data_IF_964998321513
#
_entry.id   IF_964998321513
#
_cell.length_a   1.000
_cell.length_b   1.000
_cell.length_c   1.000
_cell.angle_alpha   90.00
_cell.angle_beta   90.00
_cell.angle_gamma   90.00
#
_symmetry.space_group_name_H-M   'P 1'
#
loop_
_entity.id
_entity.type
_entity.pdbx_description
1 polymer ?
#
# COMPACT_ATOMS: atom_id res chain seq x y z
N UNK A 1 -8.18 6.22 -20.10
CA UNK A 1 -7.64 4.57 -19.04
C UNK A 1 -8.89 4.60 -18.36
N UNK A 2 -9.04 3.04 -18.05
CA UNK A 2 -10.08 2.90 -17.15
C UNK A 2 -9.30 2.54 -15.73
N UNK A 3 -10.25 3.42 -14.61
CA UNK A 3 -9.61 2.95 -13.36
C UNK A 3 -10.33 1.65 -12.86
N UNK A 4 -9.40 0.44 -12.61
CA UNK A 4 -9.76 -0.26 -12.28
C UNK A 4 -9.06 -1.13 -10.51
N UNK A 5 -9.73 -1.93 -10.06
CA UNK A 5 -9.15 -2.25 -9.10
C UNK A 5 -7.75 -2.87 -9.21
N UNK A 6 -7.59 -3.29 -10.19
CA UNK A 6 -5.91 -3.73 -10.43
C UNK A 6 -5.12 -2.75 -10.80
N UNK A 7 -4.98 -1.85 -11.49
CA UNK A 7 -4.73 -0.39 -11.73
C UNK A 7 -4.82 0.64 -10.41
N UNK A 8 -5.35 0.36 -9.36
CA UNK A 8 -5.30 1.34 -8.78
C UNK A 8 -4.30 0.83 -7.55
N UNK A 9 -3.93 -0.81 -7.72
CA UNK A 9 -3.26 -1.09 -6.85
C UNK A 9 -2.10 -0.95 -7.31
N UNK A 10 -1.74 -1.14 -9.19
CA UNK A 10 -0.26 -0.75 -9.19
C UNK A 10 0.22 0.63 -9.50
N UNK A 11 -0.98 1.57 -9.28
CA UNK A 11 -0.69 2.63 -9.73
C UNK A 11 -0.39 3.45 -8.00
N UNK A 12 -0.98 2.81 -6.72
CA UNK A 12 -0.49 3.24 -5.24
C UNK A 12 0.86 2.26 -5.11
N UNK A 13 1.09 0.99 -5.33
CA UNK A 13 2.12 0.66 -5.22
C UNK A 13 3.17 1.69 -6.12
N UNK A 14 2.71 1.98 -7.02
CA UNK A 14 4.19 2.82 -8.06
C UNK A 14 4.82 4.40 -7.21
N UNK A 15 3.30 4.52 -6.84
CA UNK A 15 3.42 5.95 -5.89
C UNK A 15 4.21 6.17 -5.21
N UNK A 16 4.25 4.76 -4.28
CA UNK A 16 5.25 4.74 -3.20
C UNK A 16 6.69 4.44 -3.33
N UNK A 17 6.73 3.84 -4.33
CA UNK A 17 8.20 3.58 -5.20
C UNK A 17 8.91 4.90 -5.72
N UNK A 18 8.29 5.85 -5.95
CA UNK A 18 8.51 6.98 -6.54
C UNK A 18 8.43 8.47 -5.32
N UNK A 19 7.74 7.86 -4.41
CA UNK A 19 7.50 8.63 -3.32
C UNK A 19 7.24 10.25 -3.84
N UNK A 20 6.13 9.74 -4.69
CA UNK A 20 5.02 10.77 -5.39
C UNK A 20 3.69 11.07 -4.42
N UNK A 21 3.88 12.09 -3.35
CA UNK A 21 2.92 12.32 -2.40
C UNK A 21 1.48 12.63 -3.37
N UNK A 22 1.43 13.21 -4.22
CA UNK A 22 -0.22 13.97 -4.56
C UNK A 22 -0.95 12.38 -5.71
N UNK A 23 0.34 11.64 -6.06
CA UNK A 23 -0.45 10.55 -6.51
C UNK A 23 -0.43 9.32 -5.78
N UNK A 24 0.27 9.30 -4.61
CA UNK A 24 -0.19 8.28 -3.79
C UNK A 24 -1.29 8.83 -2.98
N UNK A 25 -1.55 9.82 -2.61
CA UNK A 25 -3.21 10.35 -2.21
C UNK A 25 -4.17 10.31 -2.88
N UNK A 26 -3.58 10.72 -4.05
CA UNK A 26 -4.83 10.47 -5.27
C UNK A 26 -5.06 8.67 -5.45
N UNK A 27 -4.56 7.79 -5.22
CA UNK A 27 -4.92 6.64 -4.92
C UNK A 27 -6.04 6.06 -3.77
N UNK A 28 -6.00 7.05 -2.76
CA UNK A 28 -6.13 6.57 -1.21
C UNK A 28 -7.89 6.76 -0.68
N UNK A 29 -8.85 5.82 -0.80
CA UNK A 29 -10.15 6.34 -0.12
C UNK A 29 -10.25 6.46 1.25
N UNK A 30 -10.95 7.61 1.92
CA UNK A 30 -10.95 7.75 3.31
C UNK A 30 -12.57 8.02 3.63
N UNK A 31 -12.46 7.22 5.11
CA UNK A 31 -11.13 7.22 5.55
C UNK A 31 -10.28 5.57 5.45
N UNK A 32 -9.40 5.78 5.48
CA UNK A 32 -8.22 4.71 5.28
C UNK A 32 -7.40 4.24 6.48
N UNK A 33 -7.24 3.02 6.68
CA UNK A 33 -6.94 2.11 7.81
C UNK A 33 -5.57 1.73 7.32
N UNK A 34 -4.70 1.99 8.20
CA UNK A 34 -3.50 0.51 7.83
C UNK A 34 -3.04 0.23 8.59
N UNK A 35 -2.50 -1.34 9.25
CA UNK A 35 -2.24 -2.00 10.07
C UNK A 35 -0.95 -2.62 9.94
N UNK A 36 -0.17 -3.10 11.04
CA UNK A 36 0.93 -3.63 11.00
C UNK A 36 0.86 -4.94 11.79
N UNK A 37 1.78 -6.33 11.60
CA UNK A 37 1.87 -7.33 12.32
C UNK A 37 2.18 -7.04 13.85
N UNK A 38 2.98 -5.70 14.21
CA UNK A 38 2.89 -5.48 15.75
C UNK A 38 2.06 -5.12 16.21
N UNK A 39 0.55 -4.82 16.04
CA UNK A 39 -0.50 -4.42 16.46
C UNK A 39 -1.16 -2.99 16.01
N UNK A 40 0.17 -2.24 15.83
CA UNK A 40 -0.40 -0.98 15.32
C UNK A 40 -1.36 -0.44 14.16
N UNK A 41 -2.47 -0.22 14.63
CA UNK A 41 -3.48 0.19 13.81
C UNK A 41 -4.06 1.35 13.55
N UNK A 42 -3.77 1.93 12.43
CA UNK A 42 -4.07 3.83 12.65
C UNK A 42 -4.86 3.89 11.14
N UNK A 43 -5.84 4.64 11.53
CA UNK A 43 -7.22 5.19 10.98
C UNK A 43 -6.89 6.71 10.66
N UNK A 44 -7.05 7.14 9.17
CA UNK A 44 -6.47 8.51 8.62
C UNK A 44 -8.17 9.07 8.00
N UNK A 45 -8.68 10.06 8.55
CA UNK A 45 -9.96 10.45 7.92
C UNK A 45 -9.69 10.98 6.33
N UNK A 46 -9.22 12.12 6.54
CA UNK A 46 -9.28 12.91 5.34
C UNK A 46 -7.57 13.01 4.84
N UNK A 47 -7.86 13.36 3.19
CA UNK A 47 -6.40 13.85 3.00
C UNK A 47 -5.27 14.34 3.60
N UNK A 48 -6.07 16.00 4.42
CA UNK A 48 -5.61 17.07 4.88
C UNK A 48 -5.00 15.91 6.33
N UNK A 49 -6.00 15.57 6.99
CA UNK A 49 -5.42 14.80 8.08
C UNK A 49 -4.05 14.16 7.70
N UNK A 50 -3.62 13.05 6.43
CA UNK A 50 -2.84 12.42 6.42
C UNK A 50 -1.65 13.55 6.48
N UNK A 51 -1.93 14.61 5.43
CA UNK A 51 -1.05 15.20 4.88
C UNK A 51 -0.01 16.15 6.28
N UNK A 52 -1.24 16.35 7.16
CA UNK A 52 -0.68 17.36 8.65
C UNK A 52 -0.18 16.09 9.22
N UNK A 53 -1.00 15.11 10.38
CA UNK A 53 -0.64 14.20 10.97
C UNK A 53 -0.14 13.28 10.66
N UNK A 54 0.03 12.67 9.80
CA UNK A 54 0.84 11.13 9.20
C UNK A 54 2.04 11.05 8.37
N UNK A 55 2.64 10.62 8.48
CA UNK A 55 3.99 10.25 7.76
C UNK A 55 3.67 9.35 6.55
N UNK A 56 4.20 9.96 5.50
CA UNK A 56 3.92 9.44 3.90
C UNK A 56 4.64 7.85 4.14
N UNK A 57 3.81 6.69 3.38
CA UNK A 57 4.58 5.06 3.72
C UNK A 57 6.08 5.42 3.59
N UNK A 58 6.96 5.64 2.09
CA UNK A 58 8.44 5.64 2.10
C UNK A 58 9.18 6.23 3.41
N UNK A 59 8.35 7.06 4.12
CA UNK A 59 9.23 7.75 4.87
C UNK A 59 9.02 6.93 6.44
N UNK A 60 8.52 5.75 6.33
CA UNK A 60 8.47 4.90 7.51
C UNK A 60 8.97 4.27 7.35
N UNK A 61 9.00 3.67 6.11
CA UNK A 61 9.73 2.24 5.38
C UNK A 61 11.00 2.95 5.58
N UNK A 62 11.57 3.68 5.56
CA UNK A 62 13.31 4.25 5.72
C UNK A 62 13.82 4.78 6.85
N UNK A 63 12.97 4.89 7.67
CA UNK A 63 12.84 4.85 8.78
C UNK A 63 13.79 3.18 9.83
N UNK A 64 13.28 2.43 9.23
CA UNK A 64 13.73 0.72 9.35
C UNK A 64 14.37 0.39 8.44
N UNK A 65 14.17 0.53 7.07
CA UNK A 65 15.28 0.21 6.30
C UNK A 65 15.76 1.21 5.65
N UNK A 66 17.12 1.86 6.09
CA UNK A 66 17.78 3.02 5.41
C UNK A 66 18.04 3.20 4.35
N UNK A 67 18.58 2.22 3.44
CA UNK A 67 19.20 1.93 2.75
C UNK A 67 17.79 0.67 1.57
N UNK A 68 16.69 1.60 1.67
CA UNK A 68 15.72 0.79 0.92
C UNK A 68 15.71 1.81 -0.57
N UNK A 69 15.38 1.50 -1.45
CA UNK A 69 15.87 1.77 -2.47
C UNK A 69 14.20 1.79 -3.58
N UNK A 70 13.76 0.24 -3.33
CA UNK A 70 11.93 0.11 -3.86
C UNK A 70 12.01 -1.16 -3.43
N UNK A 71 10.61 -1.35 -3.81
CA UNK A 71 9.40 -2.46 -3.07
C UNK A 71 9.04 -2.82 -4.48
N UNK A 72 9.57 -4.36 -4.68
CA UNK A 72 9.16 -4.95 -5.93
C UNK A 72 7.81 -5.99 -5.70
N UNK A 73 6.70 -5.67 -6.07
CA UNK A 73 5.54 -6.84 -6.17
C UNK A 73 5.78 -7.78 -7.03
N UNK A 74 6.18 -8.73 -6.73
CA UNK A 74 6.26 -10.13 -6.66
C UNK A 74 5.27 -10.84 -7.19
N UNK A 75 3.85 -10.76 -6.29
CA UNK A 75 2.60 -11.43 -6.85
C UNK A 75 1.62 -10.71 -6.52
N UNK A 76 0.60 -10.97 -7.02
CA UNK A 76 -0.92 -10.28 -6.96
C UNK A 76 -1.48 -11.55 -6.87
N UNK A 77 -2.53 -11.18 -5.89
CA UNK A 77 -3.88 -12.42 -5.75
C UNK A 77 -4.97 -11.97 -5.39
N UNK A 78 -5.97 -11.77 -6.03
CA UNK A 78 -6.97 -11.40 -5.86
C UNK A 78 -7.89 -12.40 -4.62
N UNK A 79 -8.37 -12.42 -3.24
CA UNK A 79 -8.84 -13.07 -3.10
C UNK A 79 -10.55 -13.59 -2.62
N UNK A 80 -10.90 -12.28 -2.97
CA UNK A 80 -12.43 -12.46 -2.74
C UNK A 80 -12.21 -10.65 -3.90
N UNK A 81 -13.98 -10.83 -4.21
CA UNK A 81 -14.20 -9.91 -4.79
C UNK A 81 -16.13 -9.11 -4.52
N UNK A 82 -16.21 -8.22 -5.14
CA UNK A 82 -17.47 -7.80 -5.08
C UNK A 82 -17.47 -6.45 -6.62
N UNK A 83 -18.88 -5.35 -6.74
CA UNK A 83 -18.99 -5.07 -7.83
C UNK A 83 -18.21 -3.69 -6.85
N UNK A 84 -17.80 -3.77 -5.53
CA UNK A 84 -17.43 -2.40 -4.84
C UNK A 84 -16.39 -2.63 -4.16
N UNK A 85 -15.79 -4.12 -4.06
CA UNK A 85 -14.74 -3.97 -3.05
C UNK A 85 -13.72 -5.40 -3.35
N UNK A 86 -12.69 -5.49 -3.70
CA UNK A 86 -11.68 -6.16 -4.20
C UNK A 86 -11.03 -6.30 -2.74
N UNK A 87 -10.45 -7.60 -2.24
CA UNK A 87 -9.08 -7.99 -1.33
C UNK A 87 -8.33 -8.55 -2.52
N UNK A 88 -6.73 -8.16 -1.92
CA UNK A 88 -5.87 -8.51 -2.62
C UNK A 88 -4.52 -8.86 -1.80
N UNK A 89 -4.16 -9.74 -1.99
CA UNK A 89 -2.85 -10.91 -1.28
C UNK A 89 -1.68 -10.13 -1.73
N UNK A 90 -0.76 -9.64 -1.66
CA UNK A 90 0.45 -9.04 -2.36
C UNK A 90 1.74 -9.88 -1.48
N UNK A 91 2.85 -10.49 -2.14
CA UNK A 91 4.19 -10.66 -1.60
C UNK A 91 4.66 -9.68 -2.30
N UNK A 92 5.78 -9.39 -1.31
CA UNK A 92 6.70 -7.67 -1.79
C UNK A 92 8.12 -8.47 -1.29
N UNK A 93 9.07 -7.75 -2.20
CA UNK A 93 10.39 -7.95 -1.67
C UNK A 93 10.75 -6.29 -1.53
N UNK A 94 11.43 -5.87 -0.11
CA UNK A 94 12.29 -4.95 0.01
C UNK A 94 13.36 -5.23 -0.64
N UNK A 95 13.51 -3.87 -1.75
CA UNK A 95 14.91 -4.20 -2.88
C UNK A 95 15.87 -2.81 -2.06
N UNK A 96 17.18 -3.00 -1.31
CA UNK A 96 18.32 -1.79 -1.20
C UNK A 96 18.99 -1.36 -2.54
N UNK A 97 19.55 -0.25 -1.85
CA UNK A 97 20.15 0.18 -3.24
C UNK A 97 21.35 -0.47 -3.84
N UNK A 98 21.76 -1.49 -3.06
CA UNK A 98 23.25 -2.01 -3.72
C UNK A 98 22.29 -3.77 -4.60
N UNK A 99 20.43 -3.16 -4.82
CA UNK A 99 19.85 -3.94 -5.84
C UNK A 99 19.98 -5.40 -4.52
N UNK A 100 19.98 -5.75 -3.39
CA UNK A 100 19.89 -6.76 -2.60
C UNK A 100 18.62 -7.05 -2.02
N UNK A 101 17.77 -8.12 -2.06
CA UNK A 101 16.41 -8.21 -1.33
C UNK A 101 17.12 -8.36 0.20
N UNK A 102 16.62 -7.19 1.07
CA UNK A 102 16.53 -7.34 2.47
C UNK A 102 15.61 -8.09 3.26
N UNK A 103 14.22 -7.93 2.90
CA UNK A 103 12.72 -8.04 2.87
C UNK A 103 12.25 -8.87 2.12
N UNK A 104 11.27 -10.02 2.70
CA UNK A 104 10.29 -10.06 2.12
C UNK A 104 9.30 -9.91 3.16
N UNK A 105 8.07 -9.27 2.29
CA UNK A 105 6.72 -8.98 3.44
C UNK A 105 5.49 -9.78 2.21
N UNK A 106 4.23 -10.03 3.10
CA UNK A 106 3.18 -10.54 2.73
C UNK A 106 2.02 -9.35 3.34
N UNK A 107 1.40 -9.04 1.96
CA UNK A 107 0.55 -7.92 2.60
C UNK A 107 -1.10 -7.87 2.51
N UNK A 108 -2.05 -7.60 3.12
CA UNK A 108 -3.72 -7.20 2.01
C UNK A 108 -3.57 -5.96 2.07
N UNK A 109 -4.06 -6.30 1.06
CA UNK A 109 -4.66 -4.55 0.70
C UNK A 109 -6.23 -4.71 -0.20
N UNK A 110 -7.40 -4.22 0.50
CA UNK A 110 -8.20 -3.60 0.24
C UNK A 110 -8.55 -2.28 -0.81
N UNK A 111 -8.97 -2.76 -2.15
CA UNK A 111 -9.76 -1.48 -2.96
C UNK A 111 -11.02 -1.85 -2.74
N UNK A 112 -11.45 -0.55 -3.08
CA UNK A 112 -13.01 -0.14 -2.86
C UNK A 112 -13.64 0.80 -4.01
N UNK A 113 -14.70 0.87 -4.30
CA UNK A 113 -15.20 1.54 -5.42
C UNK A 113 -16.43 2.15 -4.53
N UNK A 114 -16.27 3.74 -5.32
CA UNK A 114 -16.62 4.79 -4.59
C UNK A 114 -16.95 5.67 -5.42
N UNK A 115 -17.81 6.52 -5.17
CA UNK A 115 -18.27 8.02 -6.22
C UNK A 115 -17.21 8.18 -7.65
N UNK A 116 -17.37 6.71 -7.98
CA UNK A 116 -17.41 6.76 -9.42
C UNK A 116 -16.10 6.60 -10.24
N UNK A 117 -15.10 5.91 -8.32
CA UNK A 117 -13.54 5.29 -8.85
C UNK A 117 -13.37 4.51 -7.78
N UNK A 118 -12.01 3.85 -8.24
CA UNK A 118 -11.29 2.95 -7.20
C UNK A 118 -10.45 3.60 -6.84
N UNK A 119 -9.95 3.32 -5.25
CA UNK A 119 -8.99 3.68 -4.14
C UNK A 119 -8.31 2.49 -3.62
N UNK A 120 -7.58 2.71 -2.59
CA UNK A 120 -7.43 1.84 -1.40
C UNK A 120 -7.38 2.17 -0.40
N UNK A 121 -8.59 1.68 0.53
CA UNK A 121 -8.88 2.06 1.34
C UNK A 121 -8.73 1.47 3.11
N UNK A 122 -7.46 0.38 2.68
CA UNK A 122 -7.11 -0.37 3.68
C UNK A 122 -5.83 -1.05 3.46
N UNK A 123 -4.80 -1.20 4.33
CA UNK A 123 -3.60 -1.69 3.86
C UNK A 123 -3.68 -3.00 5.45
N UNK A 124 -2.86 -3.72 5.65
CA UNK A 124 -2.49 -4.77 6.44
C UNK A 124 -1.15 -5.50 6.13
N UNK A 125 0.52 -5.07 7.14
CA UNK A 125 1.25 -5.79 6.53
C UNK A 125 1.31 -7.19 7.79
N UNK A 126 1.43 -8.24 7.01
CA UNK A 126 1.47 -9.88 7.93
C UNK A 126 2.81 -9.80 8.34
N UNK A 127 3.94 -9.19 8.12
CA UNK A 127 5.06 -9.36 8.10
C UNK A 127 6.14 -10.66 7.06
N UNK A 128 6.89 -10.89 7.36
CA UNK A 128 7.55 -12.25 6.46
C UNK A 128 6.87 -13.36 6.40
N UNK A 129 6.38 -14.01 5.28
CA UNK A 129 5.85 -15.46 5.20
C UNK A 129 6.73 -16.23 6.12
N UNK A 130 5.46 -17.62 6.52
CA UNK A 130 6.36 -18.29 7.48
C UNK A 130 6.47 -19.63 6.14
N UNK A 131 5.43 -19.62 5.42
CA UNK A 131 5.55 -20.97 4.30
C UNK A 131 5.56 -20.22 3.00
#
# INVERSE_FOLDING_TARGET
MHNTSENIVYNHHEAINSQDEMGYLDTVKFPFTYQNYNGVSITIKDKEDYKINYRMPWNIIKETEENWSHTDMDKIEEVACSNSSVIYKLIMRRINKSGITDLVIQVIWIAVYSKGEWGIQFRHNLGTPTH
#
